data_IF_567015800916
#
_entry.id   IF_567015800916
#
_cell.length_a   1.000
_cell.length_b   1.000
_cell.length_c   1.000
_cell.angle_alpha   90.00
_cell.angle_beta   90.00
_cell.angle_gamma   90.00
#
_symmetry.space_group_name_H-M   'P 1'
#
loop_
_entity.id
_entity.type
_entity.pdbx_description
1 polymer ?
#
# COMPACT_ATOMS: atom_id res chain seq x y z
N UNK A 1 -14.94 -9.03 5.66
CA UNK A 1 -15.18 -9.26 4.50
C UNK A 1 -15.64 -8.12 3.56
N UNK A 2 -16.60 -6.84 3.54
CA UNK A 2 -17.37 -5.98 3.44
C UNK A 2 -16.34 -5.23 3.23
N UNK A 3 -15.63 -4.66 4.74
CA UNK A 3 -14.66 -4.08 5.06
C UNK A 3 -13.62 -3.77 4.59
N UNK A 4 -12.69 -5.10 4.67
CA UNK A 4 -11.31 -5.37 3.58
C UNK A 4 -11.55 -4.77 2.19
N UNK A 5 -12.78 -5.05 1.77
CA UNK A 5 -12.85 -5.12 0.40
C UNK A 5 -13.27 -3.35 -0.05
N UNK A 6 -13.80 -2.85 0.66
CA UNK A 6 -13.92 -1.36 1.08
C UNK A 6 -12.51 -0.72 0.82
N UNK A 7 -11.58 -1.15 2.22
CA UNK A 7 -10.76 -0.17 2.28
C UNK A 7 -9.55 -0.58 1.16
N UNK A 8 -9.56 -1.91 0.70
CA UNK A 8 -8.76 -1.99 -0.57
C UNK A 8 -8.64 -1.21 -1.98
N UNK A 9 -9.83 -1.16 -2.32
CA UNK A 9 -10.81 -0.72 -3.11
C UNK A 9 -10.20 0.86 -3.41
N UNK A 10 -10.72 1.45 -2.06
CA UNK A 10 -9.72 3.02 -1.42
C UNK A 10 -8.88 2.97 -1.83
N UNK A 11 -7.86 2.08 -1.23
CA UNK A 11 -6.57 2.69 -1.09
C UNK A 11 -6.09 2.19 -1.87
N UNK A 12 -6.45 1.36 -3.79
CA UNK A 12 -6.17 1.44 -4.80
C UNK A 12 -6.47 2.60 -5.58
N UNK A 13 -7.94 3.39 -5.20
CA UNK A 13 -8.21 4.54 -5.94
C UNK A 13 -6.97 5.30 -5.56
N UNK A 14 -6.81 5.51 -3.76
CA UNK A 14 -5.63 6.56 -3.22
C UNK A 14 -4.56 6.86 -4.35
N UNK A 15 -3.86 5.70 -4.67
CA UNK A 15 -2.55 4.82 -4.86
C UNK A 15 -2.88 5.66 -6.34
N UNK A 16 -3.85 5.03 -7.13
CA UNK A 16 -4.15 5.92 -8.77
C UNK A 16 -4.18 7.25 -8.63
N UNK A 17 -4.52 8.05 -7.68
CA UNK A 17 -4.16 9.55 -7.74
C UNK A 17 -3.33 9.84 -7.25
N UNK A 18 -2.09 9.42 -6.15
CA UNK A 18 -1.10 10.16 -6.26
C UNK A 18 0.05 9.73 -7.18
N UNK A 19 0.72 10.90 -6.98
CA UNK A 19 2.02 11.26 -8.12
C UNK A 19 3.35 10.41 -7.31
N UNK A 20 3.95 9.65 -7.85
CA UNK A 20 5.43 8.63 -7.47
C UNK A 20 5.13 7.59 -8.94
N UNK A 21 6.77 7.22 -9.25
CA UNK A 21 7.27 6.38 -9.87
C UNK A 21 6.33 4.81 -10.13
N UNK A 22 6.42 4.72 -11.65
CA UNK A 22 5.58 3.53 -11.58
C UNK A 22 5.85 2.11 -10.85
N UNK A 23 7.38 2.14 -10.73
CA UNK A 23 7.69 0.85 -9.68
C UNK A 23 7.26 0.48 -8.18
N UNK A 24 7.59 2.09 -7.82
CA UNK A 24 6.60 2.56 -6.60
C UNK A 24 5.27 2.21 -6.08
N UNK A 25 4.60 2.36 -6.69
CA UNK A 25 3.31 2.18 -7.39
C UNK A 25 2.67 0.77 -7.41
N UNK A 26 3.62 0.22 -8.46
CA UNK A 26 3.66 -1.33 -8.60
C UNK A 26 3.64 -2.39 -7.05
N UNK A 27 4.96 -1.64 -6.22
CA UNK A 27 5.03 -2.43 -5.22
C UNK A 27 3.83 -2.45 -4.03
N UNK A 28 3.10 -1.57 -3.82
CA UNK A 28 2.03 -1.01 -3.42
C UNK A 28 0.66 -1.57 -3.88
N UNK A 29 1.37 -1.95 -5.15
CA UNK A 29 -0.38 -2.96 -5.76
C UNK A 29 -0.03 -3.94 -5.23
N UNK A 30 1.02 -4.83 -4.91
CA UNK A 30 1.47 -5.91 -5.02
C UNK A 30 0.74 -6.17 -3.39
N UNK A 31 1.57 -4.94 -2.63
CA UNK A 31 1.06 -5.19 -0.98
C UNK A 31 0.10 -5.69 -0.65
N UNK A 32 -1.31 -4.49 -1.38
CA UNK A 32 -2.49 -4.39 -1.25
C UNK A 32 -3.43 -5.83 -2.24
N UNK A 33 -2.62 -6.15 -2.79
CA UNK A 33 -3.19 -7.89 -3.00
C UNK A 33 -2.83 -8.76 -2.05
N UNK A 34 -1.49 -8.79 -1.71
CA UNK A 34 -1.27 -10.00 -0.40
C UNK A 34 -2.36 -9.28 0.89
N UNK A 35 -2.37 -8.17 1.10
CA UNK A 35 -3.58 -7.79 2.18
C UNK A 35 -4.78 -8.22 2.26
N UNK A 36 -4.98 -8.25 0.71
CA UNK A 36 -6.86 -8.36 0.16
C UNK A 36 -6.59 -10.47 1.03
N UNK A 37 -5.96 -11.14 0.67
CA UNK A 37 -5.83 -12.64 0.30
C UNK A 37 -5.65 -13.19 2.27
N UNK A 38 -7.20 -13.08 2.64
CA UNK A 38 -7.19 -13.63 3.48
C UNK A 38 -7.03 -15.56 4.44
N UNK A 39 -6.13 -15.79 3.03
CA UNK A 39 -5.78 -17.76 3.20
C UNK A 39 -4.57 -17.37 3.56
N UNK A 40 -3.71 -16.24 4.32
CA UNK A 40 -2.40 -16.67 4.26
C UNK A 40 -2.82 -15.81 5.90
N UNK A 41 -1.97 -16.27 6.63
CA UNK A 41 -2.13 -15.59 8.65
C UNK A 41 -1.12 -14.47 8.10
N UNK A 42 -1.40 -13.62 9.07
CA UNK A 42 -0.84 -12.33 9.17
C UNK A 42 0.69 -12.43 9.34
N UNK A 43 1.14 -13.08 9.65
CA UNK A 43 2.72 -13.52 10.18
C UNK A 43 3.08 -13.47 8.54
N UNK A 44 2.33 -14.68 7.90
CA UNK A 44 3.02 -15.05 6.54
C UNK A 44 2.69 -13.46 5.41
N UNK A 45 1.61 -12.53 5.54
CA UNK A 45 1.40 -11.70 5.07
C UNK A 45 2.38 -10.33 5.32
N UNK A 46 3.14 -10.72 6.65
CA UNK A 46 4.56 -9.26 7.03
C UNK A 46 5.30 -9.84 6.39
N UNK A 47 5.84 -11.02 6.53
CA UNK A 47 7.05 -11.85 5.93
C UNK A 47 7.02 -11.35 4.23
N UNK A 48 5.77 -11.94 3.48
CA UNK A 48 5.98 -11.26 2.09
C UNK A 48 6.58 -9.92 1.98
N UNK A 49 6.15 -9.34 2.58
CA UNK A 49 5.75 -7.62 2.50
C UNK A 49 7.14 -7.47 2.59
N UNK A 50 7.89 -7.85 3.76
CA UNK A 50 9.40 -7.33 4.43
C UNK A 50 10.56 -8.38 3.26
N UNK A 51 10.18 -9.37 2.64
CA UNK A 51 11.16 -9.93 1.45
C UNK A 51 10.79 -9.04 0.07
N UNK A 52 9.58 -8.54 -0.01
CA UNK A 52 9.15 -7.65 -1.81
C UNK A 52 10.05 -6.12 -0.94
N UNK A 53 9.69 -5.72 0.39
CA UNK A 53 10.79 -4.35 0.26
C UNK A 53 11.90 -4.40 0.59
N UNK A 54 12.77 -5.48 0.86
CA UNK A 54 13.98 -5.60 1.22
C UNK A 54 14.78 -6.17 -0.50
N UNK A 55 14.17 -6.58 -1.18
CA UNK A 55 14.76 -6.49 -2.69
C UNK A 55 15.00 -5.52 -3.08
N UNK A 56 14.10 -4.30 -3.10
CA UNK A 56 14.20 -2.22 -3.86
C UNK A 56 15.14 -2.25 -3.01
N UNK A 57 15.80 -1.51 -3.85
CA UNK A 57 16.79 -0.23 -3.60
C UNK A 57 16.52 0.72 -2.46
N UNK A 58 17.05 1.40 -1.89
CA UNK A 58 16.97 2.14 -0.91
C UNK A 58 16.20 3.46 -1.37
N UNK A 59 16.15 3.67 -2.05
CA UNK A 59 15.59 5.05 -2.84
C UNK A 59 14.17 4.58 -3.52
N UNK A 60 13.91 3.33 -3.71
CA UNK A 60 12.40 2.83 -3.97
C UNK A 60 11.70 2.69 -2.67
N UNK A 61 12.37 2.12 -1.68
CA UNK A 61 11.67 1.67 -0.15
C UNK A 61 11.52 2.66 0.09
N UNK A 62 12.03 3.96 0.05
CA UNK A 62 12.22 5.34 1.06
C UNK A 62 10.60 5.84 0.42
N UNK A 63 11.02 5.58 -1.47
CA UNK A 63 9.10 6.21 -1.88
C UNK A 63 7.67 5.46 -1.63
N UNK A 64 8.42 3.99 -1.74
CA UNK A 64 7.08 3.34 -1.40
C UNK A 64 6.88 3.59 -0.37
N UNK A 65 7.27 3.74 0.66
CA UNK A 65 6.77 4.17 2.42
C UNK A 65 6.38 5.93 2.32
N UNK A 66 6.78 6.56 1.24
CA UNK A 66 5.73 7.85 1.13
C UNK A 66 5.32 8.05 0.55
N UNK A 67 4.84 7.53 -0.70
CA UNK A 67 3.40 6.72 -1.12
C UNK A 67 2.51 6.00 -0.20
N UNK A 68 3.20 4.81 0.14
CA UNK A 68 1.82 4.41 1.40
C UNK A 68 1.24 5.18 2.59
N UNK A 69 2.44 6.28 2.91
CA UNK A 69 1.71 7.37 4.16
C UNK A 69 0.41 8.22 3.26
N UNK A 70 1.05 8.61 2.22
CA UNK A 70 -0.05 9.58 1.49
C UNK A 70 -0.85 9.12 1.09
N UNK A 71 -1.22 7.71 0.98
CA UNK A 71 -2.81 6.83 0.78
C UNK A 71 -3.82 6.91 1.93
N UNK A 72 -3.26 7.50 3.13
CA UNK A 72 -3.70 7.99 4.56
C UNK A 72 -4.59 6.44 4.90
N UNK A 73 -4.21 5.10 4.86
CA UNK A 73 -4.23 3.52 4.67
C UNK A 73 -4.89 3.45 6.34
N UNK A 74 -4.73 4.11 7.48
CA UNK A 74 -5.55 4.11 8.83
C UNK A 74 -6.70 5.07 8.49
N UNK A 75 -6.62 6.02 7.76
CA UNK A 75 -7.99 6.83 7.59
C UNK A 75 -8.67 6.71 6.09
N UNK A 76 -9.17 5.67 6.21
CA UNK A 76 -10.51 4.86 5.14
C UNK A 76 -11.23 5.93 5.03
N UNK A 77 -12.37 6.00 6.19
CA UNK A 77 -13.57 6.72 5.88
C UNK A 77 -13.25 8.35 5.99
N UNK A 78 -12.29 9.20 6.13
CA UNK A 78 -12.16 10.47 5.79
C UNK A 78 -10.98 10.64 4.38
N UNK A 79 -11.59 12.33 4.17
CA UNK A 79 -10.50 12.63 2.64
C UNK A 79 -9.17 12.26 3.25
N UNK A 80 -8.34 11.33 2.77
CA UNK A 80 -7.08 11.97 2.85
C UNK A 80 -6.39 13.12 2.78
N UNK A 81 -5.31 13.63 3.78
CA UNK A 81 -5.16 15.73 3.39
C UNK A 81 -4.33 15.24 2.25
N UNK A 82 -4.75 16.07 1.25
CA UNK A 82 -3.50 15.88 0.21
C UNK A 82 -2.22 16.62 0.27
N UNK A 83 -1.94 17.34 1.42
CA UNK A 83 -0.77 17.90 1.91
C UNK A 83 0.08 17.66 2.55
N UNK A 84 0.46 16.13 2.70
CA UNK A 84 1.84 16.37 2.99
C UNK A 84 2.20 14.83 1.82
N UNK A 85 3.44 15.77 1.10
CA UNK A 85 4.64 16.00 0.16
C UNK A 85 4.61 16.78 -0.32
#
# INVERSE_FOLDING_TARGET
MIYENERSEILTKRLQSINGTVKAKKVLFEILKLQQNMDFPLVKILQLIDNITTELSVQLQQETVNLWSAMCPDNINDKCPLNIL
#
